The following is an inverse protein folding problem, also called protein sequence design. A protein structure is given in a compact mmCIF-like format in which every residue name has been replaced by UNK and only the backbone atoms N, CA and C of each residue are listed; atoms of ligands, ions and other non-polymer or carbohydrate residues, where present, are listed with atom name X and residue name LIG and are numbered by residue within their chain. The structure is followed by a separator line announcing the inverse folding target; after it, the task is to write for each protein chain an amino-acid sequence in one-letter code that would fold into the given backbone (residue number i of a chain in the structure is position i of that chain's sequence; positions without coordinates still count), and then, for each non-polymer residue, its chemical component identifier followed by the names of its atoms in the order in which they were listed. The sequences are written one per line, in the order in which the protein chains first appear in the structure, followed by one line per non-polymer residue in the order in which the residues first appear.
data_IF_627151032380
#
_entry.id   IF_627151032380
#
_cell.length_a   1.000
_cell.length_b   1.000
_cell.length_c   1.000
_cell.angle_alpha   90.00
_cell.angle_beta   90.00
_cell.angle_gamma   90.00
#
_symmetry.space_group_name_H-M   'P 1'
#
loop_
_entity.id
_entity.type
_entity.pdbx_description
1 polymer ?
#
# COMPACT_ATOMS: atom_id res chain seq x y z
N UNK A 1 -12.73 -14.03 6.62
CA UNK A 1 -11.96 -14.43 5.05
C UNK A 1 -10.78 -14.46 5.32
N UNK A 2 -10.04 -15.99 5.88
CA UNK A 2 -8.91 -15.40 5.82
C UNK A 2 -7.97 -16.04 4.62
N UNK A 3 -7.62 -14.46 4.11
CA UNK A 3 -6.69 -14.45 2.99
C UNK A 3 -5.67 -15.23 2.89
N UNK A 4 -5.16 -16.76 2.98
CA UNK A 4 -4.49 -17.86 1.89
C UNK A 4 -3.35 -17.40 2.04
N UNK A 5 -2.32 -17.14 2.92
CA UNK A 5 -1.26 -16.15 2.50
C UNK A 5 -0.28 -17.02 1.51
N UNK A 6 -0.24 -16.78 0.29
CA UNK A 6 0.62 -16.67 -0.88
C UNK A 6 2.26 -15.99 -0.10
N UNK A 7 3.39 -17.23 0.10
CA UNK A 7 4.21 -16.29 0.77
C UNK A 7 5.36 -16.39 -0.61
N UNK A 8 5.49 -15.83 -1.58
CA UNK A 8 6.66 -16.12 -2.90
C UNK A 8 7.83 -15.63 -2.18
N UNK A 9 9.18 -16.13 -2.90
CA UNK A 9 9.94 -15.75 -2.72
C UNK A 9 10.41 -14.42 -3.28
N UNK A 10 10.96 -13.20 -2.14
CA UNK A 10 11.26 -11.94 -2.67
C UNK A 10 12.61 -11.85 -3.56
N UNK A 11 12.19 -11.19 -4.49
CA UNK A 11 13.39 -11.04 -5.79
C UNK A 11 13.35 -9.53 -5.42
N UNK A 12 14.92 -9.29 -5.10
CA UNK A 12 15.56 -8.05 -5.07
C UNK A 12 16.09 -7.50 -5.86
N UNK A 13 15.64 -6.62 -6.96
CA UNK A 13 15.88 -5.67 -8.04
C UNK A 13 15.87 -4.57 -7.65
N UNK A 14 16.95 -4.01 -7.87
CA UNK A 14 17.59 -2.56 -7.60
C UNK A 14 16.59 -1.60 -6.72
N UNK A 15 17.08 -1.93 -5.39
CA UNK A 15 15.90 -1.03 -4.72
C UNK A 15 14.29 -1.28 -3.85
N UNK A 16 13.56 -1.83 -5.17
CA UNK A 16 12.41 -2.07 -5.00
C UNK A 16 12.04 -3.71 -4.89
N UNK A 17 11.66 -4.11 -3.51
CA UNK A 17 11.55 -5.08 -3.32
C UNK A 17 10.13 -5.04 -3.99
N UNK A 18 10.45 -6.24 -5.22
CA UNK A 18 8.98 -6.75 -5.65
C UNK A 18 8.94 -8.03 -5.09
N UNK A 19 7.88 -8.12 -5.03
CA UNK A 19 6.72 -9.37 -5.11
C UNK A 19 6.90 -10.10 -5.79
N UNK A 20 6.96 -11.53 -6.46
CA UNK A 20 7.08 -12.23 -7.07
C UNK A 20 5.88 -12.63 -8.08
N UNK A 21 5.48 -13.13 -9.41
CA UNK A 21 4.23 -13.27 -9.73
C UNK A 21 3.33 -14.49 -9.59
N UNK A 22 1.85 -13.92 -9.43
CA UNK A 22 1.13 -14.56 -9.28
C UNK A 22 1.13 -16.43 -10.44
N UNK A 23 1.49 -17.14 -9.89
CA UNK A 23 1.59 -18.50 -10.51
C UNK A 23 0.28 -18.56 -10.80
N UNK A 24 -1.30 -18.52 -10.66
CA UNK A 24 -1.99 -18.50 -10.99
C UNK A 24 -2.68 -17.40 -13.00
N UNK A 25 -2.16 -16.63 -12.81
CA UNK A 25 -2.67 -15.17 -13.74
C UNK A 25 -1.32 -14.90 -14.25
N UNK A 26 -0.15 -14.46 -13.52
CA UNK A 26 0.86 -13.35 -13.63
C UNK A 26 0.99 -12.49 -13.48
N UNK A 27 -0.30 -11.94 -12.71
CA UNK A 27 -0.55 -10.80 -11.98
C UNK A 27 0.64 -10.40 -11.11
N UNK A 28 1.55 -9.40 -10.61
CA UNK A 28 2.20 -8.70 -9.79
C UNK A 28 1.15 -9.04 -8.43
N UNK A 29 2.19 -9.94 -7.53
CA UNK A 29 1.60 -9.90 -6.41
C UNK A 29 1.47 -8.94 -5.15
N UNK A 30 0.59 -8.55 -4.62
CA UNK A 30 0.53 -7.10 -4.02
C UNK A 30 1.15 -7.90 -1.71
N UNK A 31 1.46 -6.93 -1.25
CA UNK A 31 1.52 -6.79 -0.19
C UNK A 31 0.57 -5.75 0.68
N UNK A 32 0.05 -6.21 1.69
CA UNK A 32 -0.90 -5.72 2.61
C UNK A 32 -0.70 -5.84 4.24
N UNK A 33 -0.55 -5.07 4.58
CA UNK A 33 -0.56 -4.89 6.33
C UNK A 33 -1.81 -4.60 7.00
N UNK A 34 -2.14 -5.38 7.49
CA UNK A 34 -3.49 -5.69 8.57
C UNK A 34 -2.84 -5.14 10.08
N UNK A 35 -3.79 -5.36 11.16
CA UNK A 35 -4.10 -4.77 12.32
C UNK A 35 -2.24 -5.21 12.78
N UNK A 36 -2.17 -6.68 12.87
CA UNK A 36 -1.58 -7.30 13.64
C UNK A 36 -0.24 -8.24 12.85
N UNK A 37 -0.60 -8.41 11.46
CA UNK A 37 -0.08 -9.29 10.53
C UNK A 37 0.03 -8.25 9.22
N UNK A 38 1.46 -8.94 8.41
CA UNK A 38 1.00 -8.72 6.89
C UNK A 38 0.95 -9.71 5.84
N UNK A 39 -0.01 -9.83 4.93
CA UNK A 39 -0.19 -10.93 4.02
C UNK A 39 0.41 -10.30 2.39
N UNK A 40 0.42 -11.40 1.72
CA UNK A 40 1.20 -11.19 0.04
C UNK A 40 -0.26 -12.10 -0.67
N UNK A 41 -0.92 -11.28 -1.61
CA UNK A 41 -2.24 -11.47 -2.36
C UNK A 41 -1.91 -11.46 -4.07
N UNK A 42 -2.73 -12.13 -4.67
CA UNK A 42 -3.36 -11.87 -5.89
C UNK A 42 -4.50 -10.83 -6.09
N UNK A 43 -4.43 -9.62 -6.41
CA UNK A 43 -5.31 -8.81 -6.78
C UNK A 43 -6.26 -9.45 -7.80
N UNK A 44 -5.83 -9.79 -8.57
CA UNK A 44 -6.69 -10.66 -9.54
C UNK A 44 -7.52 -11.60 -9.17
N UNK A 45 -6.83 -12.84 -8.66
CA UNK A 45 -7.22 -13.93 -8.23
C UNK A 45 -8.22 -13.91 -7.05
N UNK A 46 -7.80 -13.28 -6.18
CA UNK A 46 -8.22 -13.00 -4.58
C UNK A 46 -9.70 -12.09 -4.79
N UNK A 47 -9.60 -10.83 -4.92
CA UNK A 47 -10.57 -10.57 -5.37
C UNK A 47 -11.08 -9.87 -6.03
N UNK A 48 -10.93 -10.30 -7.52
CA UNK A 48 -11.69 -10.07 -8.79
C UNK A 48 -11.28 -8.38 -9.34
N UNK A 49 -9.65 -7.93 -8.78
CA UNK A 49 -9.31 -6.88 -9.01
C UNK A 49 -9.64 -5.74 -8.14
N UNK A 50 -10.17 -6.03 -6.74
CA UNK A 50 -10.41 -5.13 -5.69
C UNK A 50 -9.46 -5.02 -4.95
N UNK A 51 -8.76 -4.08 -4.80
CA UNK A 51 -8.00 -3.47 -3.55
C UNK A 51 -8.13 -4.14 -2.22
N UNK A 52 -7.49 -4.67 -1.20
CA UNK A 52 -7.68 -4.82 0.15
C UNK A 52 -7.07 -3.03 1.10
N UNK A 53 -7.97 -3.27 2.06
CA UNK A 53 -7.60 -1.96 2.70
C UNK A 53 -6.09 -2.19 3.50
N UNK A 54 -5.32 -1.72 2.95
CA UNK A 54 -3.64 -1.86 3.52
C UNK A 54 -3.56 -0.29 4.94
N UNK A 55 -3.24 -0.62 5.54
CA UNK A 55 -3.01 -0.03 7.16
C UNK A 55 -2.11 1.00 6.96
N UNK A 56 -0.90 0.63 6.55
CA UNK A 56 0.03 1.46 6.43
C UNK A 56 -0.11 2.80 5.23
N UNK A 57 -0.69 2.18 4.24
CA UNK A 57 -0.67 3.13 3.02
C UNK A 57 -1.80 3.84 3.82
N UNK A 58 -2.73 3.58 4.64
CA UNK A 58 -3.88 4.71 5.14
C UNK A 58 -3.47 5.10 6.27
N UNK A 59 -2.92 4.95 7.05
CA UNK A 59 -2.07 5.81 7.82
C UNK A 59 -0.62 6.95 7.36
N UNK A 60 -0.21 6.55 6.17
CA UNK A 60 0.16 7.48 5.01
C UNK A 60 -0.23 8.65 4.72
N UNK A 61 -1.46 7.96 4.24
CA UNK A 61 -2.55 9.19 3.43
C UNK A 61 -2.91 9.79 4.73
N UNK A 62 -2.93 9.40 5.90
CA UNK A 62 -3.89 9.82 6.33
C UNK A 62 -3.30 11.02 7.35
N UNK A 63 -1.97 10.23 7.80
CA UNK A 63 -0.67 11.36 8.79
C UNK A 63 -0.21 12.49 7.44
N UNK A 64 -0.35 12.57 6.68
CA UNK A 64 -0.13 13.25 5.21
C UNK A 64 -1.26 14.56 5.09
N UNK A 65 -2.18 14.29 5.08
CA UNK A 65 -3.58 15.23 5.27
C UNK A 65 -4.08 15.94 6.30
N UNK A 66 -4.06 17.38 5.68
CA UNK A 66 -4.60 18.23 6.80
C UNK A 66 -6.24 18.17 7.25
N UNK A 67 -6.39 17.89 8.71
CA UNK A 67 -7.81 17.82 9.31
C UNK A 67 -8.40 18.55 9.16
N UNK A 68 -8.04 19.78 8.22
CA UNK A 68 -8.81 21.48 8.61
C UNK A 68 -8.27 22.14 7.25
N UNK A 69 -9.40 23.09 6.88
CA UNK A 69 -9.29 23.98 5.67
C UNK A 69 -7.95 24.80 6.03
N UNK A 70 -8.25 25.65 7.47
CA UNK A 70 -6.94 26.76 7.89
C UNK A 70 -5.88 25.50 8.16
N UNK A 71 -5.74 24.19 8.23
CA UNK A 71 -4.37 23.64 8.26
C UNK A 71 -3.76 23.43 7.18
N UNK A 72 -4.31 23.09 6.22
CA UNK A 72 -4.53 23.47 4.61
C UNK A 72 -4.10 24.21 4.48
N UNK A 73 -4.15 25.80 4.40
CA UNK A 73 -4.13 27.05 4.13
C UNK A 73 -2.77 27.49 4.35
N UNK A 74 -2.72 27.05 6.05
CA UNK A 74 -1.32 27.35 6.52
C UNK A 74 0.11 26.51 6.29
N UNK A 75 -0.44 25.38 5.50
CA UNK A 75 0.49 24.06 5.28
C UNK A 75 1.27 24.90 3.79
N UNK A 76 -0.29 25.98 2.77
CA UNK A 76 0.20 26.05 1.24
C UNK A 76 1.01 27.36 1.68
N UNK A 77 1.01 28.53 2.68
CA UNK A 77 1.61 29.20 3.16
C UNK A 77 3.33 29.02 3.44
N UNK A 78 3.36 28.07 4.49
CA UNK A 78 4.65 27.45 4.95
C UNK A 78 5.80 26.82 3.29
N UNK A 79 4.95 26.51 2.40
CA UNK A 79 5.32 25.71 1.37
C UNK A 79 5.74 27.04 0.13
N UNK A 80 5.34 28.42 0.82
CA UNK A 80 5.22 29.18 -0.48
C UNK A 80 6.72 30.22 0.59
N UNK A 81 7.00 30.43 1.60
CA UNK A 81 7.45 30.98 2.19
C UNK A 81 8.88 30.52 2.25
N UNK A 82 9.29 28.63 2.28
CA UNK A 82 10.70 28.05 2.56
C UNK A 82 11.19 27.61 1.40
N UNK A 83 10.83 28.57 0.12
CA UNK A 83 11.53 28.66 -1.23
C UNK A 83 12.61 29.36 -1.26
#
# INVERSE_FOLDING_TARGET
MLVRSFNPPIHHAEGKQVLGLCPGCGTPIQRIQYASNEANYCRQCRTGGKLLADRGLSRLLKDDWPNSLEQRERMKADRRMGG
#
